data_IF_130229996096
#
_entry.id   IF_130229996096
#
_cell.length_a   1.000
_cell.length_b   1.000
_cell.length_c   1.000
_cell.angle_alpha   90.00
_cell.angle_beta   90.00
_cell.angle_gamma   90.00
#
_symmetry.space_group_name_H-M   'P 1'
#
loop_
_entity.id
_entity.type
_entity.pdbx_description
1 polymer ?
#
# COMPACT_ATOMS: atom_id res chain seq x y z
N UNK A 1 1.23 -12.73 -3.29
CA UNK A 1 0.72 -11.57 -2.65
C UNK A 1 0.94 -10.55 -1.83
N UNK A 2 0.70 -9.17 -1.58
CA UNK A 2 1.22 -7.95 -1.84
C UNK A 2 1.66 -7.97 -0.30
N UNK A 3 2.42 -7.79 0.33
CA UNK A 3 2.46 -7.63 1.66
C UNK A 3 2.07 -6.29 2.49
N UNK A 4 1.79 -6.49 4.09
CA UNK A 4 1.29 -5.69 4.58
C UNK A 4 2.12 -5.75 6.03
N UNK A 5 3.32 -4.68 6.20
CA UNK A 5 4.39 -4.63 6.73
C UNK A 5 4.24 -3.56 8.00
N UNK A 6 4.76 -3.67 9.34
CA UNK A 6 5.18 -2.20 10.02
C UNK A 6 6.61 -1.76 9.19
N UNK A 7 5.96 -0.35 9.70
CA UNK A 7 7.00 0.70 9.70
C UNK A 7 7.24 1.91 10.08
N UNK A 8 8.52 1.97 10.78
CA UNK A 8 8.98 3.44 11.16
C UNK A 8 8.89 4.27 10.37
N UNK A 9 7.91 5.59 10.25
CA UNK A 9 7.43 6.56 9.71
C UNK A 9 8.17 7.74 10.38
N UNK A 10 6.78 8.39 11.08
CA UNK A 10 6.40 9.48 11.88
C UNK A 10 6.61 8.61 13.15
N UNK A 11 6.21 7.56 13.86
CA UNK A 11 5.59 5.91 14.86
C UNK A 11 5.73 5.51 13.95
N UNK A 12 5.81 4.22 14.37
CA UNK A 12 5.93 2.60 14.37
C UNK A 12 3.71 2.69 13.63
N UNK A 13 3.92 1.95 12.53
CA UNK A 13 2.83 1.76 11.62
C UNK A 13 2.36 0.63 10.65
N UNK A 14 1.62 -0.07 9.87
CA UNK A 14 1.22 -0.76 9.12
C UNK A 14 1.35 -0.11 7.99
N UNK A 15 2.24 -0.44 6.73
CA UNK A 15 2.19 0.49 5.59
C UNK A 15 2.07 -1.09 4.61
N UNK A 16 1.73 -1.18 3.06
CA UNK A 16 1.51 -1.59 2.34
C UNK A 16 2.99 -1.35 1.15
N UNK A 17 3.70 -2.63 0.90
CA UNK A 17 4.66 -2.64 0.11
C UNK A 17 4.50 -2.26 -1.50
N UNK A 18 4.85 -1.09 -1.97
CA UNK A 18 4.68 -0.93 -3.14
C UNK A 18 5.65 -1.42 -4.11
N UNK A 19 6.88 -1.40 -3.81
CA UNK A 19 8.11 -2.07 -4.52
C UNK A 19 8.09 -3.41 -4.76
N UNK A 20 8.25 -3.71 -6.23
CA UNK A 20 7.93 -5.42 -6.12
C UNK A 20 9.46 -6.37 -5.81
N UNK A 21 8.81 -7.43 -5.32
CA UNK A 21 9.52 -8.34 -5.38
C UNK A 21 11.36 -8.48 -5.77
N UNK A 22 11.34 -8.43 -7.17
CA UNK A 22 12.33 -8.88 -7.99
C UNK A 22 13.51 -7.65 -7.86
N UNK A 23 12.83 -6.64 -7.47
CA UNK A 23 13.94 -5.28 -7.49
C UNK A 23 13.93 -5.73 -5.79
N UNK A 24 13.26 -5.79 -4.50
CA UNK A 24 13.37 -5.34 -3.35
C UNK A 24 14.69 -6.13 -2.52
N UNK A 25 15.41 -7.16 -3.00
CA UNK A 25 16.33 -7.84 -2.89
C UNK A 25 17.71 -6.77 -3.11
N UNK A 26 17.78 -6.29 -4.35
CA UNK A 26 19.18 -5.38 -4.62
C UNK A 26 19.36 -3.72 -4.47
N UNK A 27 17.76 -3.54 -3.72
CA UNK A 27 17.15 -1.92 -3.13
C UNK A 27 17.24 -1.59 -1.87
N UNK A 28 18.18 -0.58 -1.41
CA UNK A 28 18.40 0.17 -0.05
C UNK A 28 17.03 0.66 0.12
N UNK A 29 15.97 0.91 -0.78
CA UNK A 29 14.97 1.62 -0.11
C UNK A 29 13.68 1.16 -0.95
N UNK A 30 12.59 1.26 -0.35
CA UNK A 30 11.37 0.93 -0.62
C UNK A 30 10.44 1.82 -0.83
N UNK A 31 9.43 1.90 -1.56
CA UNK A 31 8.13 2.81 -1.16
C UNK A 31 7.07 1.74 -0.77
N UNK A 32 6.32 2.42 0.05
CA UNK A 32 5.24 2.10 0.88
C UNK A 32 4.37 3.17 0.58
N UNK A 33 2.88 2.47 1.20
CA UNK A 33 2.07 3.57 1.32
C UNK A 33 1.30 3.08 2.82
N UNK A 34 1.12 4.31 3.63
CA UNK A 34 1.02 3.87 5.06
C UNK A 34 -0.61 3.13 5.22
N UNK A 35 -1.17 3.06 6.37
CA UNK A 35 -2.67 2.52 6.60
C UNK A 35 -2.99 3.32 7.90
N UNK A 36 -4.28 3.67 7.72
CA UNK A 36 -4.69 4.46 8.89
C UNK A 36 -5.80 4.05 8.82
N UNK A 37 -6.28 4.45 10.25
CA UNK A 37 -8.04 4.33 11.10
C UNK A 37 -8.98 5.23 10.37
N UNK A 38 -8.26 6.41 9.77
CA UNK A 38 -8.89 7.71 9.58
C UNK A 38 -9.42 7.67 7.88
N UNK A 39 -10.27 7.43 7.44
CA UNK A 39 -10.91 7.34 6.34
C UNK A 39 -11.25 8.49 5.88
N UNK A 40 -10.78 8.95 4.92
CA UNK A 40 -11.68 10.39 4.66
C UNK A 40 -12.24 10.47 3.12
N UNK A 41 -12.91 8.96 2.51
CA UNK A 41 -13.40 8.95 1.74
C UNK A 41 -13.14 8.79 0.71
N UNK A 42 -11.56 8.89 0.34
CA UNK A 42 -10.99 9.25 -1.30
C UNK A 42 -10.89 8.00 -2.16
N UNK A 43 -10.79 8.42 -3.07
CA UNK A 43 -10.92 7.05 -4.69
C UNK A 43 -9.64 7.06 -3.75
N UNK A 44 -8.75 7.45 -3.69
CA UNK A 44 -7.49 6.75 -3.41
C UNK A 44 -7.52 6.01 -2.29
N UNK A 45 -8.16 6.11 -1.75
CA UNK A 45 -8.25 5.13 -0.22
C UNK A 45 -8.68 3.33 -0.46
N UNK A 46 -7.93 2.49 -0.29
CA UNK A 46 -7.99 0.86 -0.21
C UNK A 46 -8.56 0.29 1.28
N UNK A 47 -9.92 0.22 1.48
CA UNK A 47 -9.86 -0.40 2.72
C UNK A 47 -9.57 -1.71 2.41
N UNK A 48 -9.21 -1.96 4.28
CA UNK A 48 -8.88 -3.35 4.78
C UNK A 48 -9.03 -3.62 5.69
N UNK A 49 -8.73 -4.23 6.79
CA UNK A 49 -9.21 -4.57 7.98
C UNK A 49 -8.66 -6.04 8.50
N UNK A 50 -9.59 -6.79 9.55
CA UNK A 50 -8.82 -7.43 10.48
C UNK A 50 -8.72 -9.03 9.28
N UNK A 51 -9.15 -8.84 8.32
CA UNK A 51 -8.72 -9.90 7.22
C UNK A 51 -7.28 -10.05 6.91
N UNK A 52 -6.57 -8.86 6.86
CA UNK A 52 -5.38 -8.56 6.47
C UNK A 52 -4.20 -8.12 7.52
N UNK A 53 -5.00 -8.80 8.58
CA UNK A 53 -4.14 -8.92 9.60
C UNK A 53 -3.86 -7.88 10.90
N UNK A 54 -5.03 -6.54 10.68
CA UNK A 54 -4.97 -5.50 11.66
C UNK A 54 -5.99 -5.25 12.43
N UNK A 55 -6.03 -4.62 13.14
CA UNK A 55 -6.81 -4.23 14.13
C UNK A 55 -8.01 -4.20 14.10
N UNK A 56 -8.66 -3.43 13.28
CA UNK A 56 -9.22 -2.34 13.33
C UNK A 56 -9.71 -2.35 11.29
N UNK A 57 -11.01 -1.72 11.49
CA UNK A 57 -11.37 -1.57 9.83
C UNK A 57 -10.32 -0.09 9.41
N UNK A 58 -9.59 -0.09 8.51
CA UNK A 58 -8.59 0.93 8.05
C UNK A 58 -8.83 1.47 6.81
N UNK A 59 -7.57 2.10 6.05
CA UNK A 59 -7.76 2.05 4.75
C UNK A 59 -5.44 2.49 4.10
N UNK A 60 -5.27 2.10 3.48
CA UNK A 60 -4.30 2.02 2.45
C UNK A 60 -4.72 3.50 1.93
N UNK A 61 -3.64 4.67 2.67
CA UNK A 61 -3.66 5.91 1.55
C UNK A 61 -2.64 5.89 0.47
N UNK A 62 -3.21 6.61 -0.66
CA UNK A 62 -2.46 6.10 -2.48
C UNK A 62 -1.71 7.82 -2.08
N UNK A 63 -2.40 8.48 -1.40
CA UNK A 63 -1.63 9.72 -1.43
C UNK A 63 -0.87 10.70 -0.37
N UNK A 64 -0.55 9.33 0.34
CA UNK A 64 0.96 9.52 1.53
C UNK A 64 1.82 8.31 1.19
N UNK A 65 1.85 8.29 -0.42
CA UNK A 65 3.02 6.96 -0.60
C UNK A 65 4.61 7.92 -0.07
N UNK A 66 5.33 6.96 0.19
CA UNK A 66 6.49 7.47 1.03
C UNK A 66 7.46 6.47 0.59
N UNK A 67 8.96 7.22 0.28
CA UNK A 67 9.77 5.99 0.07
C UNK A 67 10.60 5.86 0.94
N UNK A 68 11.30 4.93 1.49
CA UNK A 68 11.73 4.87 2.82
C UNK A 68 13.59 3.88 2.84
N UNK A 69 13.92 4.32 3.91
CA UNK A 69 15.50 3.15 3.77
C UNK A 69 14.10 1.39 4.05
N UNK A 70 15.42 0.42 3.91
CA UNK A 70 14.83 -0.18 4.22
C UNK A 70 14.42 -0.59 5.48
N UNK A 71 15.79 -0.61 5.80
CA UNK A 71 16.41 -0.68 7.53
C UNK A 71 14.78 0.04 8.66
N UNK A 72 13.68 0.48 7.79
CA UNK A 72 12.86 0.84 8.80
C UNK A 72 11.70 -0.18 8.50
N UNK A 73 11.57 -1.04 7.80
CA UNK A 73 10.65 -1.62 7.60
C UNK A 73 10.76 -2.72 8.90
N UNK A 74 9.73 -2.95 9.50
CA UNK A 74 9.47 -4.32 10.48
C UNK A 74 9.43 -5.27 9.85
N UNK A 75 8.39 -6.70 10.56
CA UNK A 75 8.00 -7.54 10.28
C UNK A 75 6.55 -7.38 9.40
N UNK A 76 6.44 -8.56 8.42
CA UNK A 76 5.05 -8.84 7.84
C UNK A 76 3.89 -8.89 8.97
N UNK A 77 2.53 -8.47 8.47
CA UNK A 77 1.55 -8.62 9.37
C UNK A 77 0.09 -8.92 8.92
N UNK A 78 0.37 -9.23 7.26
CA UNK A 78 -0.36 -9.72 7.01
C UNK A 78 -0.40 -9.81 5.65
N UNK A 79 -1.18 -9.90 4.54
CA UNK A 79 -1.43 -9.90 2.98
C UNK A 79 -2.71 -8.89 2.44
N UNK A 80 -2.60 -8.45 1.60
CA UNK A 80 -3.83 -8.03 0.90
C UNK A 80 -4.61 -9.06 0.07
N UNK A 81 -5.77 -9.02 -0.03
CA UNK A 81 -6.51 -10.20 -1.29
C UNK A 81 -6.19 -9.89 -2.41
N UNK A 82 -6.41 -10.74 -3.71
CA UNK A 82 -6.63 -10.06 -4.40
C UNK A 82 -7.46 -9.02 -5.35
N UNK A 83 -8.84 -9.02 -4.88
CA UNK A 83 -9.89 -7.87 -4.49
C UNK A 83 -9.01 -7.09 -3.96
N UNK A 84 -8.05 -6.91 -3.23
CA UNK A 84 -8.00 -5.42 -2.68
C UNK A 84 -6.52 -5.03 -3.69
N UNK A 85 -5.62 -5.85 -3.78
CA UNK A 85 -4.77 -5.76 -4.93
C UNK A 85 -5.19 -4.72 -6.12
N UNK A 86 -6.32 -5.40 -6.77
CA UNK A 86 -7.19 -4.69 -8.06
C UNK A 86 -7.66 -3.57 -7.89
N UNK A 87 -8.40 -3.09 -6.54
CA UNK A 87 -8.02 -1.33 -5.95
C UNK A 87 -6.98 -1.00 -5.27
N UNK A 88 -6.37 -1.66 -5.27
CA UNK A 88 -5.18 -1.06 -4.92
C UNK A 88 -4.38 -0.13 -6.56
N UNK A 89 -4.68 -1.10 -7.42
CA UNK A 89 -3.95 -0.83 -8.64
C UNK A 89 -5.14 0.45 -9.20
N UNK A 90 -6.19 0.38 -9.26
CA UNK A 90 -7.09 1.41 -9.26
C UNK A 90 -7.09 2.74 -8.64
N UNK A 91 -6.60 2.74 -7.43
CA UNK A 91 -6.80 3.50 -6.23
C UNK A 91 -5.02 4.68 -6.77
N UNK A 92 -4.13 3.49 -7.33
CA UNK A 92 -2.90 4.46 -7.37
C UNK A 92 -3.28 5.01 -8.66
N UNK A 93 -3.94 4.76 -9.82
CA UNK A 93 -4.38 5.45 -11.22
C UNK A 93 -5.13 6.45 -10.48
N UNK A 94 -5.83 6.73 -9.70
CA UNK A 94 -6.94 7.66 -9.34
C UNK A 94 -6.03 8.51 -8.82
N UNK A 95 -5.12 8.42 -7.69
CA UNK A 95 -4.33 9.02 -6.97
C UNK A 95 -2.88 10.14 -7.53
N UNK A 96 -2.76 9.75 -8.60
CA UNK A 96 -1.53 9.98 -10.03
C UNK A 96 -2.45 10.31 -10.80
N UNK A 97 -3.26 10.62 -11.02
CA UNK A 97 -3.97 10.84 -12.08
C UNK A 97 -3.70 10.20 -13.65
N UNK A 98 -3.40 8.77 -13.50
CA UNK A 98 -2.31 8.20 -14.97
C UNK A 98 -3.24 8.04 -15.94
N UNK A 99 -2.95 8.25 -16.98
CA UNK A 99 -3.58 7.65 -18.55
C UNK A 99 -3.03 6.58 -18.75
N UNK A 100 -3.91 5.41 -19.08
CA UNK A 100 -3.58 3.85 -19.11
C UNK A 100 -4.65 3.15 -20.53
N UNK A 101 -4.50 4.65 -21.04
CA UNK A 101 -4.64 3.99 -22.51
C UNK A 101 -5.20 2.69 -22.92
N UNK A 102 -3.92 1.46 -22.40
CA UNK A 102 -4.03 -0.08 -23.15
C UNK A 102 -5.25 -0.91 -22.23
N UNK A 103 -5.76 0.15 -21.17
CA UNK A 103 -7.30 -0.87 -20.66
C UNK A 103 -7.87 -0.15 -21.22
N UNK A 104 -8.42 0.98 -21.92
CA UNK A 104 -9.33 2.01 -22.53
C UNK A 104 -9.47 1.08 -23.62
N UNK A 105 -8.34 0.32 -24.40
CA UNK A 105 -8.55 -0.41 -25.68
C UNK A 105 -8.90 -1.45 -25.51
N UNK A 106 -9.19 -2.26 -24.59
CA UNK A 106 -10.04 -3.37 -24.14
C UNK A 106 -11.20 -4.10 -24.56
#
# INVERSE_FOLDING_TARGET
>A
MREIRLARLDKTRPVVVLTRDPARAAMTKVTVAPITSTAKGLCSEVPVGVENGLDHPSVVSLDNVVTIPVDLLGRTIGFLTAEQESLLARAVVLAYDLDLPLMNAS
#
